data_IF_435864792821
#
_entry.id   IF_435864792821
#
_cell.length_a   1.000
_cell.length_b   1.000
_cell.length_c   1.000
_cell.angle_alpha   90.00
_cell.angle_beta   90.00
_cell.angle_gamma   90.00
#
_symmetry.space_group_name_H-M   'P 1'
#
loop_
_entity.id
_entity.type
_entity.pdbx_description
1 polymer ?
#
# COMPACT_ATOMS: atom_id res chain seq x y z
N UNK A 1 -7.74 -14.22 -33.22
CA UNK A 1 -7.83 -13.21 -32.60
C UNK A 1 -7.36 -13.89 -31.33
N UNK A 2 -6.21 -13.33 -30.50
CA UNK A 2 -5.37 -13.34 -29.44
C UNK A 2 -6.00 -13.36 -28.66
N UNK A 3 -5.62 -14.46 -27.96
CA UNK A 3 -6.16 -14.88 -26.51
C UNK A 3 -5.18 -14.31 -25.39
N UNK A 4 -4.83 -12.96 -25.53
CA UNK A 4 -4.07 -12.60 -24.36
C UNK A 4 -4.64 -10.70 -24.22
N UNK A 5 -5.53 -10.49 -24.04
CA UNK A 5 -6.04 -9.55 -23.37
C UNK A 5 -6.28 -9.68 -21.65
N UNK A 6 -5.95 -10.51 -20.90
CA UNK A 6 -6.06 -10.45 -19.52
C UNK A 6 -5.51 -8.93 -19.22
N UNK A 7 -6.10 -7.91 -18.90
CA UNK A 7 -5.84 -7.01 -18.20
C UNK A 7 -5.70 -7.27 -17.12
N UNK A 8 -4.16 -7.05 -16.88
CA UNK A 8 -3.54 -6.77 -15.70
C UNK A 8 -4.54 -5.90 -14.89
N UNK A 9 -5.33 -6.20 -13.70
CA UNK A 9 -5.66 -4.97 -13.01
C UNK A 9 -4.67 -4.48 -11.88
N UNK A 10 -3.85 -3.69 -12.41
CA UNK A 10 -3.01 -3.07 -11.73
C UNK A 10 -3.77 -2.63 -10.30
N UNK A 11 -4.86 -2.37 -9.79
CA UNK A 11 -5.42 -2.30 -8.39
C UNK A 11 -6.66 -2.76 -8.16
N UNK A 12 -7.13 -2.55 -7.43
CA UNK A 12 -8.83 -3.03 -6.72
C UNK A 12 -9.21 -2.11 -5.24
N UNK A 13 -10.23 -1.27 -5.23
CA UNK A 13 -10.57 -0.44 -4.19
C UNK A 13 -11.45 -1.57 -3.54
N UNK A 14 -11.05 -1.95 -2.53
CA UNK A 14 -11.99 -3.27 -1.63
C UNK A 14 -12.87 -1.98 -0.53
N UNK A 15 -12.52 -0.62 0.03
CA UNK A 15 -12.96 -0.36 0.55
C UNK A 15 -12.91 1.47 0.72
N UNK A 16 -13.30 2.14 1.39
CA UNK A 16 -12.75 3.70 1.30
C UNK A 16 -11.42 4.24 1.69
N UNK A 17 -10.76 3.15 2.15
CA UNK A 17 -9.59 3.59 2.60
C UNK A 17 -8.48 2.56 2.36
N UNK A 18 -9.19 1.55 1.58
CA UNK A 18 -8.29 -0.11 1.32
C UNK A 18 -8.28 -0.39 0.25
N UNK A 19 -6.78 -0.68 -0.99
CA UNK A 19 -6.94 -0.97 -1.97
C UNK A 19 -5.45 -1.68 -2.15
N UNK A 20 -6.28 -3.08 -2.84
CA UNK A 20 -5.05 -4.19 -3.35
C UNK A 20 -4.63 -3.69 -4.66
N UNK A 21 -3.16 -3.21 -4.69
CA UNK A 21 -2.31 -2.65 -6.14
C UNK A 21 -1.68 -4.13 -6.29
N UNK A 22 -0.73 -3.79 -7.71
CA UNK A 22 0.16 -4.74 -8.17
C UNK A 22 1.11 -3.84 -7.40
N UNK A 23 2.28 -4.62 -7.27
CA UNK A 23 3.35 -4.13 -7.05
C UNK A 23 4.38 -2.11 -8.11
N UNK A 24 3.57 -3.26 -9.64
CA UNK A 24 4.35 -2.33 -10.56
C UNK A 24 3.31 -0.97 -10.32
N UNK A 25 2.22 -0.77 -9.58
CA UNK A 25 1.77 0.60 -9.90
C UNK A 25 2.54 1.82 -9.71
N UNK A 26 2.34 2.97 -10.42
CA UNK A 26 3.18 4.21 -9.92
C UNK A 26 2.53 4.29 -8.33
N UNK A 27 3.84 4.86 -7.60
CA UNK A 27 3.41 5.83 -6.75
C UNK A 27 2.33 7.08 -6.54
N UNK A 28 2.77 7.82 -7.58
CA UNK A 28 1.60 8.68 -7.84
C UNK A 28 0.11 8.54 -8.11
N UNK A 29 -0.06 7.20 -8.60
CA UNK A 29 -1.41 6.75 -8.76
C UNK A 29 -1.73 6.12 -7.15
N UNK A 30 -1.16 5.45 -6.47
CA UNK A 30 -1.17 5.03 -5.00
C UNK A 30 -1.81 6.59 -4.21
N UNK A 31 -0.64 7.55 -3.82
CA UNK A 31 -1.28 8.74 -3.55
C UNK A 31 -2.56 9.43 -4.40
N UNK A 32 -2.82 9.39 -5.46
CA UNK A 32 -4.31 9.68 -6.12
C UNK A 32 -5.43 8.82 -5.49
N UNK A 33 -5.63 7.70 -5.44
CA UNK A 33 -6.51 6.90 -5.26
C UNK A 33 -6.91 6.68 -3.52
N UNK A 34 -5.87 6.80 -2.48
CA UNK A 34 -5.51 7.13 -1.51
C UNK A 34 -5.79 8.59 -1.06
N UNK A 35 -5.40 9.09 -1.52
CA UNK A 35 -4.89 10.58 -1.40
C UNK A 35 -3.66 10.51 0.29
N UNK A 36 -3.13 10.29 -0.22
CA UNK A 36 -2.01 10.20 0.64
C UNK A 36 -0.71 10.42 -0.14
N UNK A 37 0.50 10.56 0.83
CA UNK A 37 2.13 11.29 0.62
C UNK A 37 2.77 10.18 0.50
N UNK A 38 2.85 9.22 -0.19
CA UNK A 38 4.36 8.46 -0.55
C UNK A 38 5.07 8.99 -1.81
N UNK A 39 6.47 9.36 -0.83
CA UNK A 39 7.54 10.10 -1.67
C UNK A 39 7.38 9.79 -3.49
N UNK A 40 7.57 10.20 -4.08
CA UNK A 40 8.03 9.87 -5.51
C UNK A 40 9.48 10.13 -5.72
N UNK A 41 10.50 10.82 -5.02
CA UNK A 41 11.84 11.03 -5.24
C UNK A 41 12.32 9.67 -4.69
N UNK A 42 12.72 9.78 -6.06
CA UNK A 42 13.55 8.36 -6.37
C UNK A 42 13.00 7.11 -6.53
N UNK A 43 11.49 6.86 -6.46
CA UNK A 43 10.51 5.75 -6.62
C UNK A 43 9.69 5.34 -7.41
N UNK A 44 9.84 4.80 -8.64
CA UNK A 44 9.08 4.77 -9.52
C UNK A 44 7.33 4.15 -9.44
N UNK A 45 7.50 2.80 -8.29
CA UNK A 45 6.55 2.11 -8.31
C UNK A 45 6.64 1.51 -6.57
N UNK A 46 5.24 1.19 -6.35
CA UNK A 46 5.15 1.06 -4.90
C UNK A 46 5.83 -0.17 -4.46
N UNK A 47 6.50 -0.92 -5.53
CA UNK A 47 7.55 -2.70 -5.15
C UNK A 47 8.51 -1.98 -4.76
N UNK A 48 9.23 -0.95 -5.89
CA UNK A 48 10.46 -0.42 -5.76
C UNK A 48 10.51 0.13 -4.80
N UNK A 49 9.66 1.64 -4.11
CA UNK A 49 9.66 1.95 -2.56
C UNK A 49 9.59 0.77 -1.42
N UNK A 50 8.99 -0.18 -1.20
CA UNK A 50 8.93 -0.72 -0.08
C UNK A 50 10.31 -2.00 -0.13
N UNK A 51 10.47 -2.25 -1.26
CA UNK A 51 11.83 -3.11 -1.52
C UNK A 51 13.30 -1.74 -0.80
N UNK A 52 13.19 -0.82 -0.80
CA UNK A 52 13.99 0.40 -0.75
C UNK A 52 14.16 0.82 0.99
N UNK A 53 12.86 0.96 1.24
CA UNK A 53 12.54 0.68 2.73
C UNK A 53 12.93 0.17 3.55
N UNK A 54 13.01 -1.27 3.10
CA UNK A 54 13.34 -2.50 3.57
C UNK A 54 14.67 -3.12 3.54
N UNK A 55 15.54 -2.83 2.62
CA UNK A 55 16.43 -3.11 1.81
C UNK A 55 16.46 -4.47 1.76
N UNK A 56 15.39 -5.00 1.33
CA UNK A 56 15.30 -6.42 1.15
C UNK A 56 13.97 -6.82 0.67
N UNK A 57 13.54 -8.46 -0.18
CA UNK A 57 11.97 -8.21 -0.42
C UNK A 57 11.68 -8.86 0.91
N UNK A 58 10.21 -8.18 1.20
CA UNK A 58 9.55 -8.68 2.32
C UNK A 58 8.86 -10.41 2.30
N UNK A 59 8.41 -10.56 3.22
CA UNK A 59 7.33 -12.25 3.17
C UNK A 59 6.43 -11.65 3.04
N UNK A 60 5.52 -12.86 2.16
CA UNK A 60 3.60 -12.92 2.24
C UNK A 60 3.35 -12.37 3.70
N UNK A 61 2.23 -11.62 4.18
CA UNK A 61 1.64 -11.37 5.59
C UNK A 61 2.34 -10.12 6.43
N UNK A 62 4.00 -9.63 6.01
CA UNK A 62 4.60 -8.98 6.43
C UNK A 62 4.12 -7.28 6.60
N UNK A 63 3.67 -6.71 7.52
CA UNK A 63 3.09 -5.27 7.26
C UNK A 63 4.15 -4.32 7.94
N UNK A 64 4.41 -3.14 7.11
CA UNK A 64 4.83 -2.18 7.13
C UNK A 64 4.36 -0.96 7.14
N UNK A 65 4.48 -0.27 8.45
CA UNK A 65 3.70 1.61 8.51
C UNK A 65 4.99 2.20 7.90
N UNK A 66 4.01 2.89 7.24
CA UNK A 66 4.66 3.91 6.79
C UNK A 66 3.81 5.65 6.79
N UNK A 67 4.20 6.53 7.53
CA UNK A 67 3.29 7.88 7.51
C UNK A 67 1.94 7.56 8.16
N UNK A 68 0.71 7.90 7.20
CA UNK A 68 -0.38 7.67 7.40
C UNK A 68 -1.20 6.26 6.73
N UNK A 69 -0.45 5.81 6.48
CA UNK A 69 -0.53 4.34 5.94
C UNK A 69 -0.15 2.96 6.26
N UNK A 70 -0.22 1.86 5.91
CA UNK A 70 0.08 0.40 6.03
C UNK A 70 -0.37 -0.48 4.98
N UNK A 71 1.14 -0.44 4.51
CA UNK A 71 0.93 -1.64 3.57
C UNK A 71 1.44 -3.17 4.00
N UNK A 72 0.98 -4.26 3.72
CA UNK A 72 0.49 -5.45 3.94
C UNK A 72 1.10 -6.20 2.26
N UNK A 73 2.16 -6.76 2.85
CA UNK A 73 2.04 -7.90 1.37
C UNK A 73 1.23 -9.37 1.19
N UNK A 74 0.68 -9.07 0.12
CA UNK A 74 -0.13 -10.10 -0.19
C UNK A 74 0.29 -11.14 -0.97
N UNK A 75 1.07 -11.11 -2.26
CA UNK A 75 1.89 -11.70 -2.54
C UNK A 75 3.13 -11.23 -3.22
N UNK A 76 3.81 -12.74 -2.87
CA UNK A 76 5.38 -12.19 -3.23
C UNK A 76 5.69 -13.77 -4.34
N UNK A 77 6.54 -12.89 -5.73
CA UNK A 77 7.01 -14.51 -6.61
C UNK A 77 8.25 -14.35 -6.91
N UNK A 78 8.75 -15.30 -6.12
CA UNK A 78 10.15 -15.34 -6.39
C UNK A 78 10.61 -14.52 -5.44
N UNK A 79 11.37 -12.89 -6.11
CA UNK A 79 11.67 -12.21 -5.39
C UNK A 79 11.28 -11.48 -5.61
N UNK A 80 10.12 -10.91 -5.75
CA UNK A 80 9.42 -9.67 -6.51
C UNK A 80 8.18 -9.43 -5.63
N UNK A 81 7.65 -8.53 -4.73
CA UNK A 81 6.67 -7.90 -4.76
C UNK A 81 5.32 -8.49 -5.99
N UNK A 82 4.63 -8.72 -5.94
CA UNK A 82 3.59 -9.07 -6.43
C UNK A 82 2.03 -8.09 -6.67
N UNK A 83 1.68 -8.45 -4.86
CA UNK A 83 0.64 -7.25 -4.54
C UNK A 83 0.74 -7.12 -3.28
N UNK A 84 0.13 -5.90 -2.71
CA UNK A 84 0.29 -4.94 -1.84
C UNK A 84 -1.02 -4.43 -1.29
N UNK A 85 -1.50 -4.91 -0.28
CA UNK A 85 -2.48 -4.54 0.46
C UNK A 85 -2.37 -3.24 1.26
N UNK A 86 -2.34 -1.80 1.10
CA UNK A 86 -2.66 -0.38 1.30
C UNK A 86 -3.57 0.11 1.98
N UNK A 87 -3.76 0.34 3.40
CA UNK A 87 -4.46 1.10 4.10
C UNK A 87 -4.15 2.15 4.61
N UNK A 88 -5.13 3.48 4.48
CA UNK A 88 -4.87 4.47 5.10
C UNK A 88 -5.31 4.88 6.32
N UNK A 89 -4.60 5.05 7.18
CA UNK A 89 -4.95 4.93 8.24
C UNK A 89 -5.38 6.52 8.78
N UNK A 90 -6.57 6.53 8.92
CA UNK A 90 -6.72 7.97 9.34
C UNK A 90 -6.59 8.56 10.58
N UNK A 91 -6.14 9.29 11.02
CA UNK A 91 -6.17 10.03 12.41
C UNK A 91 -6.94 9.35 12.91
N UNK A 92 -6.78 8.63 14.23
CA UNK A 92 -7.98 8.54 15.51
C UNK A 92 -7.86 10.01 16.04
N UNK A 93 -9.22 10.57 15.89
CA UNK A 93 -9.66 11.75 16.70
C UNK A 93 -9.93 10.56 18.01
N UNK A 94 -8.77 11.18 19.16
CA UNK A 94 -8.73 11.07 20.47
C UNK A 94 -10.13 11.44 20.93
N UNK A 95 -10.92 10.70 20.87
CA UNK A 95 -11.91 10.79 22.24
C UNK A 95 -11.35 11.04 23.52
N UNK A 96 -10.84 11.92 23.70
CA UNK A 96 -10.34 12.57 24.99
C UNK A 96 -11.94 12.37 25.75
N UNK A 97 -11.99 11.08 26.19
CA UNK A 97 -12.96 11.45 27.81
C UNK A 97 -12.31 11.34 28.72
N UNK A 98 -11.88 13.19 29.45
CA UNK A 98 -11.35 13.10 30.41
C UNK A 98 -12.30 12.25 31.74
N UNK A 99 -11.41 11.69 31.87
CA UNK A 99 -11.97 10.67 33.20
C UNK A 99 -12.10 11.53 34.32
N UNK A 100 -13.11 12.32 34.04
CA UNK A 100 -13.71 12.82 35.66
C UNK A 100 -14.13 11.53 37.06
N UNK A 101 -12.78 11.38 37.49
CA UNK A 101 -12.84 10.80 38.93
C UNK A 101 -11.94 11.94 40.09
N UNK A 102 -12.42 12.93 40.37
CA UNK A 102 -12.82 13.23 41.86
C UNK A 102 -11.79 13.35 42.58
#
# INVERSE_FOLDING_TARGET
IDEYDKEIKLFEIIGDNIVIADAIISIDKINEILNIEIPEDGFETLGGFIFDLLGRVPKKGEKIKYQNCQMIIEQVVKNRIRRVKIIKELPQTENNIPDKDV
#
